data_IF_417302287779
#
_entry.id   IF_417302287779
#
_cell.length_a   1.000
_cell.length_b   1.000
_cell.length_c   1.000
_cell.angle_alpha   90.00
_cell.angle_beta   90.00
_cell.angle_gamma   90.00
#
_symmetry.space_group_name_H-M   'P 1'
#
loop_
_entity.id
_entity.type
_entity.pdbx_description
1 polymer ?
#
# COMPACT_ATOMS: atom_id res chain seq x y z
N UNK A 1 -115.44 -70.73 24.97
CA UNK A 1 -114.08 -71.54 24.27
C UNK A 1 -113.31 -70.52 23.26
N UNK A 2 -114.17 -69.65 22.44
CA UNK A 2 -114.20 -68.61 21.01
C UNK A 2 -113.67 -67.85 21.26
N UNK A 3 -113.38 -66.75 22.36
CA UNK A 3 -112.64 -65.29 22.65
C UNK A 3 -111.61 -65.67 22.92
N UNK A 4 -110.77 -66.49 23.83
CA UNK A 4 -109.70 -66.46 24.03
C UNK A 4 -108.63 -66.61 22.17
N UNK A 5 -109.16 -67.81 21.68
CA UNK A 5 -108.22 -68.42 20.31
C UNK A 5 -107.88 -66.93 19.60
N UNK A 6 -109.72 -65.88 19.48
CA UNK A 6 -109.13 -64.54 18.72
C UNK A 6 -108.31 -63.83 19.11
N UNK A 7 -108.38 -63.06 20.50
CA UNK A 7 -107.15 -62.53 21.20
C UNK A 7 -105.83 -63.16 21.03
N UNK A 8 -105.73 -64.41 21.11
CA UNK A 8 -104.49 -65.22 20.78
C UNK A 8 -103.56 -64.49 19.39
N UNK A 9 -104.30 -65.26 18.31
CA UNK A 9 -104.59 -64.82 17.12
C UNK A 9 -104.25 -63.70 16.64
N UNK A 10 -105.18 -62.36 17.69
CA UNK A 10 -104.77 -61.26 17.12
C UNK A 10 -103.68 -60.62 17.57
N UNK A 11 -103.25 -61.19 18.90
CA UNK A 11 -101.79 -60.69 19.35
C UNK A 11 -100.42 -61.39 18.95
N UNK A 12 -100.45 -62.81 18.12
CA UNK A 12 -100.08 -63.43 16.66
C UNK A 12 -99.52 -62.73 15.58
N UNK A 13 -100.78 -62.38 15.32
CA UNK A 13 -100.46 -61.52 14.08
C UNK A 13 -99.78 -59.57 14.00
N UNK A 14 -99.84 -59.60 15.31
CA UNK A 14 -99.36 -57.87 15.94
C UNK A 14 -98.11 -58.66 16.04
N UNK A 15 -97.51 -59.50 16.59
CA UNK A 15 -96.32 -59.96 16.86
C UNK A 15 -95.46 -60.02 15.40
N UNK A 16 -96.14 -60.78 14.14
CA UNK A 16 -95.81 -61.06 13.19
C UNK A 16 -95.13 -59.67 12.11
N UNK A 17 -96.19 -59.11 12.55
CA UNK A 17 -96.14 -57.46 11.59
C UNK A 17 -95.23 -56.96 12.12
N UNK A 18 -94.81 -56.98 13.52
CA UNK A 18 -94.03 -55.81 13.97
C UNK A 18 -92.89 -56.88 14.13
N UNK A 19 -92.26 -58.21 14.11
CA UNK A 19 -90.78 -58.70 13.57
C UNK A 19 -90.71 -58.41 12.35
N UNK A 20 -91.96 -58.67 11.72
CA UNK A 20 -91.97 -58.65 9.83
C UNK A 20 -91.45 -57.15 9.65
N UNK A 21 -91.98 -56.34 10.22
CA UNK A 21 -92.09 -54.68 9.56
C UNK A 21 -90.46 -54.32 10.19
N UNK A 22 -90.40 -54.57 11.28
CA UNK A 22 -88.98 -54.31 11.99
C UNK A 22 -87.64 -54.96 11.19
N UNK A 23 -88.17 -56.58 10.94
CA UNK A 23 -86.96 -57.50 10.33
C UNK A 23 -86.59 -56.90 8.66
N UNK A 24 -88.00 -56.39 7.93
CA UNK A 24 -87.58 -55.71 6.90
C UNK A 24 -87.11 -54.19 6.93
N UNK A 25 -87.79 -53.63 7.80
CA UNK A 25 -87.08 -52.14 7.91
C UNK A 25 -86.00 -52.19 8.24
N UNK A 26 -85.24 -52.92 9.06
CA UNK A 26 -83.51 -53.61 9.31
C UNK A 26 -82.82 -54.06 8.14
N UNK A 27 -83.38 -54.92 7.52
CA UNK A 27 -82.82 -55.14 5.82
C UNK A 27 -82.70 -54.22 4.39
N UNK A 28 -83.57 -53.70 5.00
CA UNK A 28 -83.75 -52.65 3.78
C UNK A 28 -83.15 -51.05 4.25
N UNK A 29 -82.33 -51.24 5.53
CA UNK A 29 -81.96 -49.67 5.41
C UNK A 29 -80.07 -50.17 5.82
N UNK A 30 -80.01 -49.26 5.00
CA UNK A 30 -78.40 -49.15 5.13
C UNK A 30 -78.29 -47.87 5.92
N UNK A 31 -77.22 -48.24 6.06
CA UNK A 31 -76.74 -47.01 7.41
C UNK A 31 -75.31 -46.72 6.36
N UNK A 32 -75.17 -45.12 6.15
CA UNK A 32 -74.15 -44.82 5.16
C UNK A 32 -73.24 -44.11 6.10
N UNK A 33 -72.09 -44.87 6.43
CA UNK A 33 -71.32 -44.55 7.64
C UNK A 33 -70.46 -43.73 6.66
N UNK A 34 -69.96 -42.29 7.26
CA UNK A 34 -68.60 -41.60 6.35
C UNK A 34 -67.85 -41.82 7.60
N UNK A 35 -66.88 -42.87 7.48
CA UNK A 35 -65.43 -42.77 7.94
C UNK A 35 -65.23 -40.81 7.93
N UNK A 36 -65.10 -39.96 8.51
CA UNK A 36 -64.21 -38.89 8.69
C UNK A 36 -63.26 -38.97 9.33
N UNK A 37 -61.84 -39.63 8.39
CA UNK A 37 -60.50 -39.84 9.92
C UNK A 37 -60.07 -38.55 9.77
N UNK A 38 -59.31 -37.90 10.52
CA UNK A 38 -58.61 -36.86 10.52
C UNK A 38 -57.15 -37.12 10.51
N UNK A 39 -56.20 -36.78 9.02
CA UNK A 39 -55.12 -37.00 9.06
C UNK A 39 -54.20 -35.66 8.86
N UNK A 40 -53.24 -35.49 10.01
CA UNK A 40 -52.48 -34.23 9.80
C UNK A 40 -51.54 -35.10 9.51
N UNK A 41 -50.56 -33.90 7.89
CA UNK A 41 -49.15 -34.25 7.81
C UNK A 41 -48.22 -33.75 8.65
N UNK A 42 -47.26 -34.38 9.28
CA UNK A 42 -45.93 -33.91 9.92
C UNK A 42 -45.12 -34.72 9.09
N UNK A 43 -44.20 -33.13 9.31
CA UNK A 43 -42.79 -33.38 8.57
C UNK A 43 -42.06 -34.43 9.48
N UNK A 44 -41.52 -35.20 9.26
CA UNK A 44 -40.86 -37.08 9.42
C UNK A 44 -39.51 -35.70 9.74
N UNK A 45 -39.13 -34.66 9.84
CA UNK A 45 -37.96 -34.34 9.70
C UNK A 45 -37.58 -32.79 10.33
N UNK A 46 -36.47 -32.42 11.06
CA UNK A 46 -36.25 -31.24 11.39
C UNK A 46 -36.44 -30.06 10.37
N UNK A 47 -37.33 -29.13 10.44
CA UNK A 47 -37.17 -28.24 9.56
C UNK A 47 -35.79 -27.55 9.52
N UNK A 48 -34.78 -27.31 8.54
CA UNK A 48 -33.81 -26.29 8.97
C UNK A 48 -34.04 -25.08 8.24
N UNK A 49 -33.68 -24.02 9.54
CA UNK A 49 -34.06 -22.59 8.81
C UNK A 49 -32.65 -22.57 8.53
N UNK A 50 -33.32 -21.49 7.34
CA UNK A 50 -32.23 -20.54 6.83
C UNK A 50 -31.79 -18.97 6.59
N UNK A 51 -31.09 -18.74 7.26
CA UNK A 51 -31.01 -17.39 7.68
C UNK A 51 -29.98 -16.78 7.71
N UNK A 52 -29.83 -16.05 6.92
CA UNK A 52 -28.44 -14.75 6.90
C UNK A 52 -28.04 -14.06 8.15
N UNK A 53 -27.02 -14.60 8.10
CA UNK A 53 -26.07 -13.89 9.54
C UNK A 53 -26.17 -12.54 9.73
N UNK A 54 -25.79 -11.94 8.84
CA UNK A 54 -25.99 -10.32 9.17
C UNK A 54 -27.71 -9.64 8.95
N UNK A 55 -28.12 -10.33 8.20
CA UNK A 55 -29.61 -9.87 7.61
C UNK A 55 -29.30 -9.18 6.38
N UNK A 56 -30.12 -8.15 6.38
CA UNK A 56 -30.27 -7.19 4.50
C UNK A 56 -31.49 -7.60 4.06
N UNK A 57 -31.37 -6.09 2.65
CA UNK A 57 -32.64 -6.05 2.06
C UNK A 57 -32.94 -7.58 1.20
N UNK A 58 -34.17 -8.02 0.78
CA UNK A 58 -33.71 -9.01 -0.21
C UNK A 58 -33.91 -8.46 -1.36
N UNK A 59 -33.41 -8.61 -2.27
CA UNK A 59 -33.55 -8.38 -3.96
C UNK A 59 -34.15 -8.94 -4.43
N UNK A 60 -33.93 -9.84 -4.49
CA UNK A 60 -34.76 -11.23 -5.19
C UNK A 60 -35.26 -12.35 -4.31
N UNK A 61 -36.31 -13.07 -4.76
CA UNK A 61 -37.01 -14.71 -3.90
C UNK A 61 -36.96 -15.35 -5.19
N UNK A 62 -36.26 -16.41 -4.90
CA UNK A 62 -36.44 -17.33 -6.38
C UNK A 62 -36.94 -18.21 -6.15
N UNK A 63 -37.59 -18.80 -5.13
CA UNK A 63 -38.60 -20.10 -4.46
C UNK A 63 -40.07 -19.35 -4.25
N UNK A 64 -41.16 -20.22 -3.95
CA UNK A 64 -42.85 -20.02 -3.40
C UNK A 64 -42.60 -21.39 -2.44
N UNK A 65 -43.83 -20.71 -1.73
CA UNK A 65 -44.17 -22.02 -0.80
C UNK A 65 -44.71 -23.26 -1.83
N UNK A 66 -43.84 -24.36 -1.08
CA UNK A 66 -43.77 -25.78 -1.85
C UNK A 66 -42.84 -26.27 -3.01
N UNK A 67 -42.02 -25.32 -3.25
CA UNK A 67 -40.76 -25.31 -4.16
C UNK A 67 -40.00 -26.55 -3.35
N UNK A 68 -39.80 -27.77 -4.81
CA UNK A 68 -38.57 -28.39 -4.69
C UNK A 68 -37.63 -27.49 -5.00
N UNK A 69 -35.90 -27.92 -3.95
CA UNK A 69 -35.00 -27.26 -4.06
C UNK A 69 -33.86 -28.37 -3.92
N UNK A 70 -32.66 -27.91 -4.45
CA UNK A 70 -31.23 -29.12 -4.15
C UNK A 70 -30.21 -28.10 -3.26
N UNK A 71 -29.52 -28.43 -3.02
CA UNK A 71 -28.52 -28.50 -2.21
C UNK A 71 -28.16 -27.19 -3.12
N UNK A 72 -27.67 -26.08 -2.75
CA UNK A 72 -26.57 -25.29 -3.53
C UNK A 72 -27.74 -24.41 -4.06
N UNK A 73 -28.74 -23.92 -4.55
CA UNK A 73 -29.53 -23.48 -5.16
C UNK A 73 -29.75 -21.99 -4.76
N UNK A 74 -29.82 -21.48 -5.22
CA UNK A 74 -29.97 -19.72 -4.92
C UNK A 74 -31.57 -19.55 -4.27
N UNK A 75 -31.71 -19.84 -3.03
CA UNK A 75 -33.31 -19.71 -3.03
C UNK A 75 -33.91 -18.16 -2.77
N UNK A 76 -32.79 -17.13 -2.16
CA UNK A 76 -33.08 -15.35 -1.51
C UNK A 76 -31.66 -14.67 -2.56
N UNK A 77 -31.98 -13.89 -3.00
CA UNK A 77 -30.85 -12.56 -3.67
C UNK A 77 -30.73 -11.40 -2.59
N UNK A 78 -30.01 -10.98 -2.21
CA UNK A 78 -29.71 -9.59 -1.65
C UNK A 78 -29.52 -8.54 -1.90
N UNK A 79 -30.12 -7.60 -2.15
CA UNK A 79 -29.28 -6.21 -2.14
C UNK A 79 -28.10 -5.79 -2.42
N UNK A 80 -27.18 -5.90 -3.18
CA UNK A 80 -26.26 -6.20 -3.41
C UNK A 80 -25.13 -4.69 -3.73
N UNK A 81 -26.03 -3.58 -3.55
CA UNK A 81 -25.75 -2.25 -4.48
C UNK A 81 -24.74 -1.59 -3.26
N UNK A 82 -24.95 -1.82 -1.63
CA UNK A 82 -24.17 -1.24 -0.87
C UNK A 82 -22.60 -2.07 -0.97
N UNK A 83 -22.82 -3.46 -1.02
CA UNK A 83 -21.10 -4.49 -1.31
C UNK A 83 -20.76 -4.06 -2.45
N UNK A 84 -21.35 -3.70 -3.83
CA UNK A 84 -20.68 -3.05 -4.63
C UNK A 84 -20.08 -1.95 -4.87
N UNK A 85 -20.77 -1.04 -4.45
CA UNK A 85 -20.19 0.33 -3.92
C UNK A 85 -18.88 0.05 -2.69
N UNK A 86 -18.66 -0.32 -1.84
CA UNK A 86 -17.73 -0.86 -0.80
C UNK A 86 -16.68 -1.73 -1.53
N UNK A 87 -16.90 -2.88 -2.31
CA UNK A 87 -16.01 -3.22 -3.21
C UNK A 87 -15.16 -2.12 -4.37
N UNK A 88 -15.97 -1.66 -4.65
CA UNK A 88 -15.45 -0.55 -5.72
C UNK A 88 -14.53 0.43 -4.79
N UNK A 89 -14.75 1.12 -3.85
CA UNK A 89 -13.87 1.47 -3.19
C UNK A 89 -12.72 0.99 -2.68
N UNK A 90 -12.72 -0.42 -2.00
CA UNK A 90 -11.31 -0.97 -2.02
C UNK A 90 -10.47 -1.48 -3.36
N UNK A 91 -11.10 -2.12 -4.09
CA UNK A 91 -10.98 -1.94 -5.33
C UNK A 91 -9.71 -0.69 -5.92
N UNK A 92 -10.34 0.72 -5.72
CA UNK A 92 -9.78 1.72 -5.94
C UNK A 92 -8.37 2.17 -5.35
N UNK A 93 -8.75 1.64 -4.24
CA UNK A 93 -7.97 2.12 -2.65
C UNK A 93 -6.71 0.81 -3.15
N UNK A 94 -6.77 -0.58 -3.88
CA UNK A 94 -5.81 -1.64 -3.89
C UNK A 94 -5.15 -1.00 -5.32
N UNK A 95 -5.76 -0.26 -6.27
CA UNK A 95 -5.34 0.11 -7.28
C UNK A 95 -4.28 1.43 -7.26
N UNK A 96 -4.96 2.21 -5.99
CA UNK A 96 -3.41 3.68 -5.95
C UNK A 96 -2.40 3.29 -4.84
N UNK A 97 -3.10 2.41 -3.80
CA UNK A 97 -1.48 1.81 -3.02
C UNK A 97 -0.14 0.80 -4.13
N UNK A 98 -1.56 -0.08 -5.01
CA UNK A 98 -0.19 -0.42 -5.93
C UNK A 98 0.84 0.43 -6.35
N UNK A 99 -0.31 1.41 -7.14
CA UNK A 99 0.90 1.84 -7.93
C UNK A 99 1.61 2.78 -7.41
N UNK A 100 1.33 4.09 -6.07
CA UNK A 100 2.18 4.42 -5.10
C UNK A 100 3.45 3.37 -5.18
N UNK A 101 3.03 1.95 -4.11
CA UNK A 101 4.23 1.09 -4.12
C UNK A 101 4.74 1.00 -5.34
N UNK A 102 4.77 0.80 -6.69
CA UNK A 102 5.80 0.93 -7.67
C UNK A 102 6.50 1.68 -8.05
N UNK A 103 6.02 3.21 -7.87
CA UNK A 103 6.56 4.04 -7.30
C UNK A 103 7.80 4.15 -6.66
N UNK A 104 7.62 3.92 -5.71
CA UNK A 104 8.42 4.01 -4.64
C UNK A 104 9.47 2.84 -4.68
N UNK A 105 9.41 1.83 -5.05
CA UNK A 105 10.32 0.91 -5.38
C UNK A 105 11.14 1.64 -6.38
N UNK A 106 10.84 2.05 -7.29
CA UNK A 106 11.67 2.44 -8.30
C UNK A 106 11.97 3.60 -7.81
N UNK A 107 11.80 4.76 -7.23
CA UNK A 107 12.57 5.36 -6.30
C UNK A 107 13.90 4.89 -5.25
N UNK A 108 13.41 3.89 -4.97
CA UNK A 108 14.39 3.51 -3.94
C UNK A 108 15.30 2.76 -4.56
N UNK A 109 15.37 2.01 -5.49
CA UNK A 109 16.23 1.48 -6.31
C UNK A 109 17.03 1.94 -7.29
N UNK A 110 16.36 3.31 -7.79
CA UNK A 110 16.95 4.77 -8.58
C UNK A 110 17.16 4.16 -9.78
N UNK A 111 15.76 3.37 -10.09
CA UNK A 111 14.95 3.23 -11.74
C UNK A 111 14.92 4.19 -12.84
N UNK A 112 15.63 3.94 -13.57
CA UNK A 112 14.96 5.09 -14.83
C UNK A 112 13.21 5.34 -14.98
N UNK A 113 12.50 4.42 -14.72
CA UNK A 113 11.34 4.16 -15.10
C UNK A 113 10.28 3.33 -13.90
N UNK A 114 9.19 4.12 -13.52
CA UNK A 114 8.20 2.97 -12.78
C UNK A 114 7.74 1.94 -13.63
N UNK A 115 7.93 0.60 -13.03
CA UNK A 115 7.48 -0.50 -13.18
C UNK A 115 6.35 -0.42 -12.69
N UNK A 116 5.20 -0.89 -13.26
CA UNK A 116 3.59 -0.96 -12.63
C UNK A 116 3.77 -2.99 -12.79
N UNK A 117 2.85 -3.16 -11.88
CA UNK A 117 2.23 -4.78 -11.59
C UNK A 117 1.39 -4.96 -12.69
N UNK A 118 0.95 -6.03 -13.78
CA UNK A 118 0.19 -6.18 -14.67
C UNK A 118 -1.11 -5.43 -14.42
N UNK A 119 -1.59 -6.37 -13.26
CA UNK A 119 -2.99 -5.74 -13.34
C UNK A 119 -3.28 -4.25 -13.30
N UNK A 120 -2.42 -3.81 -13.18
CA UNK A 120 -2.66 -2.41 -12.98
C UNK A 120 -2.40 -1.59 -14.91
N UNK A 121 -1.05 -2.38 -15.34
CA UNK A 121 -0.67 -1.87 -16.89
C UNK A 121 -1.78 -3.20 -17.74
N UNK A 122 -2.35 -3.81 -17.59
CA UNK A 122 -3.45 -4.51 -18.41
C UNK A 122 -4.33 -3.73 -18.67
N UNK A 123 -4.85 -2.93 -17.24
CA UNK A 123 -5.99 -1.82 -17.21
C UNK A 123 -5.61 -0.31 -17.20
N UNK A 124 -4.73 -0.15 -18.10
CA UNK A 124 -4.30 1.20 -18.34
C UNK A 124 -5.31 1.98 -19.27
N UNK A 125 -5.95 1.48 -20.12
CA UNK A 125 -6.65 1.95 -20.68
C UNK A 125 -7.88 2.50 -20.30
N UNK A 126 -8.06 2.13 -19.49
CA UNK A 126 -9.62 2.65 -18.32
C UNK A 126 -9.02 3.96 -17.79
N UNK A 127 -10.22 4.87 -17.71
CA UNK A 127 -9.62 6.57 -17.81
C UNK A 127 -9.31 6.59 -16.12
N UNK A 128 -9.36 5.70 -15.32
CA UNK A 128 -9.34 6.37 -14.06
C UNK A 128 -8.10 5.79 -13.85
N UNK A 129 -7.45 4.57 -13.83
CA UNK A 129 -6.13 3.71 -13.85
C UNK A 129 -5.34 4.37 -14.71
N UNK A 130 -5.07 4.59 -16.13
CA UNK A 130 -4.48 5.51 -16.79
C UNK A 130 -4.32 7.01 -16.08
N UNK A 131 -5.55 8.04 -15.53
CA UNK A 131 -5.00 8.77 -14.49
C UNK A 131 -4.08 9.04 -13.55
N UNK A 132 -4.47 7.70 -12.45
CA UNK A 132 -3.74 7.34 -11.94
C UNK A 132 -2.09 7.45 -12.29
N UNK A 133 -1.89 6.02 -13.14
CA UNK A 133 -0.57 6.00 -13.57
C UNK A 133 0.14 7.25 -14.39
N UNK A 134 -0.49 8.19 -14.76
CA UNK A 134 -0.12 9.44 -15.28
C UNK A 134 0.34 10.18 -14.00
N UNK A 135 -0.39 10.51 -13.15
CA UNK A 135 -0.41 11.18 -12.31
C UNK A 135 0.63 10.48 -11.06
N UNK A 136 1.39 9.31 -10.71
CA UNK A 136 2.61 8.74 -10.11
C UNK A 136 3.28 9.15 -10.81
N UNK A 137 3.84 8.92 -12.20
CA UNK A 137 4.80 9.40 -12.83
C UNK A 137 5.27 10.38 -13.30
N UNK A 138 4.14 11.68 -13.46
CA UNK A 138 4.62 12.56 -13.12
C UNK A 138 5.09 13.12 -12.26
N UNK A 139 5.16 12.51 -10.66
CA UNK A 139 5.25 12.87 -9.62
C UNK A 139 6.78 12.46 -9.36
N UNK A 140 6.90 10.95 -10.31
CA UNK A 140 8.36 10.23 -9.67
C UNK A 140 9.44 11.25 -10.81
N UNK A 141 9.19 11.70 -12.38
CA UNK A 141 9.67 12.42 -12.98
C UNK A 141 10.47 13.82 -12.17
N UNK A 142 9.14 14.30 -11.48
CA UNK A 142 9.49 15.73 -10.73
C UNK A 142 10.62 15.53 -9.49
N UNK A 143 10.42 14.30 -8.70
CA UNK A 143 10.95 13.78 -7.79
C UNK A 143 12.69 13.55 -8.01
N UNK A 144 12.87 13.10 -9.35
CA UNK A 144 13.92 12.48 -9.62
C UNK A 144 14.60 14.03 -10.15
N UNK A 145 13.98 14.66 -10.91
CA UNK A 145 14.43 15.96 -11.22
C UNK A 145 15.07 16.91 -10.64
N UNK A 146 14.60 17.09 -9.37
CA UNK A 146 14.59 17.67 -8.53
C UNK A 146 15.88 17.35 -7.45
N UNK A 147 16.34 15.67 -7.33
CA UNK A 147 17.18 15.53 -6.79
C UNK A 147 18.57 15.57 -7.40
N UNK A 148 18.24 15.42 -8.89
CA UNK A 148 19.69 15.20 -10.20
C UNK A 148 20.28 16.78 -10.03
N UNK A 149 18.91 17.67 -9.96
CA UNK A 149 19.27 19.24 -10.15
C UNK A 149 19.92 19.54 -8.64
N UNK A 150 19.62 19.22 -7.59
CA UNK A 150 20.42 19.51 -5.96
C UNK A 150 21.96 18.80 -6.34
N UNK A 151 22.01 17.43 -6.40
CA UNK A 151 23.08 16.64 -7.10
C UNK A 151 24.30 17.58 -8.23
N UNK A 152 23.50 18.05 -8.93
CA UNK A 152 24.48 18.66 -10.30
C UNK A 152 24.96 20.14 -9.41
N UNK A 153 24.07 20.89 -8.84
CA UNK A 153 24.58 21.53 -7.91
C UNK A 153 25.61 21.74 -6.97
N UNK A 154 25.70 20.54 -6.42
CA UNK A 154 27.22 20.18 -5.82
C UNK A 154 27.70 19.74 -6.53
N UNK A 155 27.78 19.48 -7.15
CA UNK A 155 28.95 18.74 -8.13
C UNK A 155 29.81 20.36 -9.17
N UNK A 156 29.03 20.63 -9.44
CA UNK A 156 29.39 22.53 -9.81
C UNK A 156 30.42 22.96 -8.87
N UNK A 157 29.72 22.72 -7.41
CA UNK A 157 30.45 23.72 -6.47
C UNK A 157 31.78 22.82 -5.89
N UNK A 158 31.91 21.23 -5.92
CA UNK A 158 32.59 20.55 -6.10
C UNK A 158 33.97 20.86 -7.41
N UNK A 159 33.52 21.15 -8.05
CA UNK A 159 34.55 21.54 -9.56
C UNK A 159 35.03 22.78 -9.30
N UNK A 160 34.56 23.99 -8.71
CA UNK A 160 34.90 25.12 -8.47
C UNK A 160 35.66 25.40 -7.38
N UNK A 161 35.72 24.35 -5.98
CA UNK A 161 36.63 24.38 -5.22
C UNK A 161 37.97 23.65 -5.29
N UNK A 162 37.35 22.51 -6.76
CA UNK A 162 38.92 21.91 -7.64
C UNK A 162 40.20 23.52 -7.66
N UNK A 163 39.17 24.23 -8.57
CA UNK A 163 39.78 25.12 -9.31
C UNK A 163 40.22 26.51 -8.64
N UNK A 164 39.84 26.15 -7.38
CA UNK A 164 40.13 27.37 -6.07
C UNK A 164 41.73 26.66 -4.97
N UNK A 165 41.48 25.44 -5.56
CA UNK A 165 43.02 24.68 -4.44
C UNK A 165 43.82 24.67 -6.00
N UNK A 166 43.51 24.44 -7.22
CA UNK A 166 44.72 24.78 -8.31
C UNK A 166 45.08 26.27 -7.96
N UNK A 167 44.90 27.14 -7.78
CA UNK A 167 44.81 28.51 -8.21
C UNK A 167 45.87 28.74 -6.35
N UNK A 168 45.16 28.00 -5.24
CA UNK A 168 46.21 27.99 -4.56
C UNK A 168 47.35 27.39 -4.43
N UNK A 169 47.76 26.26 -5.06
CA UNK A 169 48.84 25.06 -5.44
C UNK A 169 49.83 25.66 -6.27
N UNK A 170 49.48 26.61 -7.34
CA UNK A 170 49.80 27.57 -7.72
C UNK A 170 51.01 28.68 -7.21
N UNK A 171 49.98 29.46 -6.21
CA UNK A 171 50.55 30.21 -5.80
C UNK A 171 51.61 29.96 -4.53
N UNK A 172 51.36 28.63 -3.82
CA UNK A 172 52.43 27.39 -3.25
C UNK A 172 53.80 27.23 -3.86
N UNK A 173 53.35 26.95 -4.70
CA UNK A 173 54.64 26.83 -5.75
C UNK A 173 55.32 27.80 -5.80
N UNK A 174 55.18 29.28 -6.36
CA UNK A 174 55.52 30.47 -6.47
C UNK A 174 55.98 30.68 -5.32
N UNK A 175 55.57 30.75 -3.97
CA UNK A 175 56.24 31.22 -2.91
C UNK A 175 56.99 30.17 -2.10
N UNK A 176 56.94 28.57 -2.65
CA UNK A 176 58.28 28.06 -2.52
C UNK A 176 59.26 28.55 -3.03
N UNK A 177 59.21 28.73 -4.55
CA UNK A 177 60.42 29.02 -5.30
C UNK A 177 61.10 30.23 -4.71
N UNK A 178 60.27 31.49 -4.11
CA UNK A 178 60.78 32.67 -3.51
C UNK A 178 61.25 32.31 -2.30
N UNK A 179 60.62 31.65 -1.15
CA UNK A 179 61.80 31.43 -0.56
C UNK A 179 62.75 30.56 -0.72
N UNK A 180 63.19 29.48 -1.44
CA UNK A 180 64.20 28.89 -1.44
C UNK A 180 65.57 29.97 -2.01
N UNK A 181 64.78 30.53 -3.26
CA UNK A 181 65.72 32.12 -3.55
C UNK A 181 66.16 32.89 -2.01
N UNK A 182 65.45 33.13 -1.50
CA UNK A 182 65.81 33.75 -0.38
C UNK A 182 66.98 33.29 0.67
N UNK A 183 66.36 31.80 0.49
CA UNK A 183 67.64 31.07 0.75
C UNK A 183 69.04 31.18 0.60
N UNK A 184 68.94 31.24 -0.39
CA UNK A 184 70.49 31.16 -1.15
C UNK A 184 70.79 32.37 -0.68
N UNK A 185 70.39 33.59 -1.02
CA UNK A 185 70.15 35.17 -0.83
C UNK A 185 70.88 35.21 0.60
N UNK A 186 70.43 34.68 1.82
CA UNK A 186 70.50 34.82 3.42
C UNK A 186 71.86 33.97 3.63
N UNK A 187 72.13 32.83 2.68
CA UNK A 187 73.33 32.23 2.94
C UNK A 187 74.38 33.15 2.95
N UNK A 188 74.84 33.83 1.60
CA UNK A 188 75.73 34.36 0.93
C UNK A 188 76.11 35.95 2.28
N UNK A 189 74.71 36.66 2.78
CA UNK A 189 74.49 37.49 3.48
C UNK A 189 74.94 37.18 5.21
N UNK A 190 74.65 35.69 5.55
CA UNK A 190 75.56 35.32 6.12
C UNK A 190 76.98 35.40 6.76
N UNK A 191 77.71 34.84 5.37
CA UNK A 191 78.98 34.62 5.52
C UNK A 191 79.83 35.92 4.94
N UNK A 192 78.44 37.17 4.20
CA UNK A 192 79.09 38.60 4.52
C UNK A 192 79.51 39.22 5.65
N UNK A 193 78.77 38.87 6.35
CA UNK A 193 78.35 39.55 7.87
C UNK A 193 79.43 38.49 8.59
N UNK A 194 79.83 37.30 8.82
CA UNK A 194 80.83 37.04 9.51
C UNK A 194 82.81 37.48 9.08
N UNK A 195 82.35 38.01 7.81
CA UNK A 195 83.99 38.43 7.56
C UNK A 195 83.32 40.15 7.61
N UNK A 196 82.25 40.61 8.70
CA UNK A 196 82.17 42.46 9.08
C UNK A 196 82.02 42.94 7.45
N UNK A 197 81.56 42.50 6.39
CA UNK A 197 81.10 43.35 5.25
C UNK A 197 79.87 44.14 5.34
N UNK A 198 79.24 43.24 6.30
CA UNK A 198 77.57 43.98 5.50
C UNK A 198 76.70 43.80 7.19
N UNK A 199 76.26 45.52 7.36
CA UNK A 199 75.66 45.28 9.48
C UNK A 199 74.67 44.34 9.42
N UNK A 200 74.41 44.20 10.72
CA UNK A 200 73.49 43.47 11.42
C UNK A 200 72.22 43.64 11.11
N UNK A 201 72.20 44.96 11.08
CA UNK A 201 70.72 45.05 10.96
C UNK A 201 70.51 44.66 9.16
N UNK A 202 70.95 44.58 7.81
CA UNK A 202 70.74 44.19 6.95
C UNK A 202 70.51 42.60 7.32
N UNK A 203 70.74 41.52 7.84
CA UNK A 203 71.09 40.41 7.82
C UNK A 203 69.74 40.28 8.67
N UNK A 204 69.21 41.12 9.51
CA UNK A 204 68.05 40.37 10.43
C UNK A 204 66.54 40.82 9.59
N UNK A 205 66.91 41.97 8.95
CA UNK A 205 65.83 42.42 8.13
C UNK A 205 65.08 41.23 7.05
N UNK A 206 66.20 40.72 6.05
CA UNK A 206 65.86 39.70 5.60
C UNK A 206 65.41 38.06 5.99
N UNK A 207 66.22 38.19 7.10
CA UNK A 207 65.63 36.94 8.05
C UNK A 207 64.30 36.66 8.64
N UNK A 208 64.36 38.56 8.56
CA UNK A 208 62.44 38.97 8.81
C UNK A 208 61.54 38.38 7.93
N UNK A 209 62.13 38.69 6.58
CA UNK A 209 61.67 38.64 5.32
C UNK A 209 61.66 37.01 5.03
N UNK A 210 62.31 36.23 5.23
CA UNK A 210 62.29 34.31 4.94
C UNK A 210 61.24 33.96 5.97
N UNK A 211 60.74 34.56 7.51
CA UNK A 211 60.02 34.41 8.42
C UNK A 211 58.90 34.18 7.88
N UNK A 212 58.68 35.61 7.28
CA UNK A 212 57.69 36.15 6.38
C UNK A 212 57.08 35.47 5.59
N UNK A 213 57.62 34.87 4.47
CA UNK A 213 57.30 33.90 3.25
C UNK A 213 56.58 32.60 4.03
N UNK A 214 57.75 31.81 4.80
CA UNK A 214 57.42 30.90 5.43
C UNK A 214 56.30 31.14 5.84
N UNK A 215 55.50 31.83 6.40
CA UNK A 215 54.77 32.04 7.34
C UNK A 215 53.31 32.16 6.33
N UNK A 216 53.70 33.08 5.36
CA UNK A 216 52.42 32.90 4.33
C UNK A 216 52.30 31.69 3.43
N UNK A 217 53.56 31.00 3.05
CA UNK A 217 53.57 29.60 2.37
C UNK A 217 52.66 28.48 3.72
N UNK A 218 52.50 28.55 5.05
CA UNK A 218 51.62 27.84 5.35
C UNK A 218 50.75 28.32 5.98
N UNK A 219 50.27 29.49 5.67
CA UNK A 219 48.97 30.05 6.02
C UNK A 219 48.15 29.85 4.06
N UNK A 220 48.75 29.49 2.90
CA UNK A 220 48.14 28.94 1.89
C UNK A 220 48.09 27.44 2.06
N UNK A 221 49.08 26.86 2.98
CA UNK A 221 49.36 24.86 3.14
C UNK A 221 47.48 25.26 3.60
N UNK A 222 47.28 26.12 4.85
CA UNK A 222 45.73 26.04 5.68
C UNK A 222 44.88 26.26 4.83
N UNK A 223 44.80 27.15 3.86
CA UNK A 223 43.60 27.44 3.13
C UNK A 223 43.41 26.30 2.21
N UNK A 224 44.27 25.84 1.70
CA UNK A 224 44.11 24.74 0.48
C UNK A 224 43.21 23.34 1.45
N UNK A 225 44.29 22.86 2.23
CA UNK A 225 43.52 22.25 3.94
C UNK A 225 42.47 22.59 3.54
N UNK A 226 41.89 23.39 3.98
CA UNK A 226 40.25 23.81 4.67
C UNK A 226 39.40 23.75 3.39
N UNK A 227 40.09 23.91 1.52
CA UNK A 227 38.90 23.70 0.85
C UNK A 227 38.49 22.37 0.45
N UNK A 228 40.14 21.58 0.46
CA UNK A 228 39.78 20.21 0.71
C UNK A 228 38.67 19.61 1.72
N UNK A 229 39.08 19.99 2.43
CA UNK A 229 37.47 19.87 3.79
C UNK A 229 35.97 20.23 3.65
N UNK A 230 36.62 21.33 2.65
CA UNK A 230 34.81 22.16 1.80
C UNK A 230 34.18 20.57 0.89
N UNK A 231 35.55 20.44 -0.10
CA UNK A 231 34.86 19.05 -0.41
C UNK A 231 34.35 17.98 -0.26
N UNK A 232 34.89 17.43 0.78
CA UNK A 232 34.40 16.39 1.61
C UNK A 232 33.09 16.58 1.57
N UNK A 233 32.70 17.91 2.51
CA UNK A 233 31.38 18.06 3.33
C UNK A 233 30.70 18.13 2.29
N UNK A 234 30.99 18.61 1.14
CA UNK A 234 29.79 18.49 -0.27
C UNK A 234 29.66 17.14 -0.74
N UNK A 235 30.79 16.16 -0.86
CA UNK A 235 30.84 14.74 -1.33
C UNK A 235 30.05 14.18 -0.26
N UNK A 236 29.85 14.10 0.92
CA UNK A 236 29.36 13.82 1.81
C UNK A 236 27.32 14.46 1.99
N UNK A 237 27.27 15.53 1.89
CA UNK A 237 25.76 16.02 1.26
C UNK A 237 25.53 15.60 0.22
N UNK A 238 26.22 14.89 -1.07
CA UNK A 238 25.48 14.39 -2.16
C UNK A 238 25.21 12.97 -1.76
N UNK A 239 25.52 12.09 -0.85
CA UNK A 239 25.35 10.63 -0.38
C UNK A 239 24.18 10.99 0.54
N UNK A 240 24.30 12.21 1.55
CA UNK A 240 22.89 12.33 2.62
C UNK A 240 21.54 12.14 1.49
N UNK A 241 21.67 12.87 0.63
CA UNK A 241 20.34 13.50 -0.60
C UNK A 241 19.54 11.85 -0.59
N UNK A 242 20.66 10.67 -1.12
CA UNK A 242 20.23 9.39 -1.15
C UNK A 242 19.80 8.69 -0.34
N UNK A 243 20.63 8.82 0.61
CA UNK A 243 20.17 8.35 2.17
C UNK A 243 18.34 8.62 2.77
N UNK A 244 18.71 10.15 2.70
CA UNK A 244 17.58 10.58 2.84
C UNK A 244 16.24 10.19 2.06
N UNK A 245 16.83 9.71 0.72
CA UNK A 245 15.52 9.57 -0.19
C UNK A 245 14.82 7.98 0.18
N UNK A 246 16.00 7.50 0.37
CA UNK A 246 16.14 5.96 1.20
C UNK A 246 15.19 5.82 2.06
N UNK A 247 15.57 6.56 3.15
CA UNK A 247 14.86 6.15 4.40
C UNK A 247 13.09 6.58 3.93
N UNK A 248 12.91 7.95 3.49
CA UNK A 248 11.85 8.37 3.26
C UNK A 248 10.34 7.15 2.21
N UNK A 249 11.35 7.12 1.29
CA UNK A 249 10.77 6.08 0.64
C UNK A 249 10.49 4.54 1.64
N UNK A 250 11.66 3.92 2.19
CA UNK A 250 11.20 3.06 3.63
C UNK A 250 10.24 3.20 4.78
N UNK A 251 9.55 4.18 4.78
CA UNK A 251 9.30 4.70 5.65
C UNK A 251 8.12 5.14 4.82
N UNK A 252 7.51 4.86 4.13
CA UNK A 252 6.71 5.10 2.84
C UNK A 252 5.74 3.60 2.91
N UNK A 253 7.00 3.06 2.71
CA UNK A 253 6.69 1.68 1.92
C UNK A 253 6.23 0.29 3.36
N UNK A 254 6.28 0.70 4.45
CA UNK A 254 5.72 0.24 5.75
C UNK A 254 4.43 0.35 6.03
#
# INVERSE_FOLDING_TARGET
>A
RQAIRRNVRAGAIAAALLVGGLGLWAASSSLAGAVVAGGHLVVGSNVKSVQHPQGGVVGALNVQNGSTVEAGDVLVRLDDTVARANLAIVDNGLDELSARRARLIAERDGAQAVLYPEQLSGNAHAPQIGHLIDGENRLFALRRQAREGKISQLRERIVQFRQEIAGIEAQLRSKQQEISLTKIELEGMRDLWKKKLVPISRLADRERAEARLDGENGQLIAAAAQTRGRISEMELAIIQIDQDLRSEVAGELR
#
